data_IF_319477582844
#
_entry.id   IF_319477582844
#
_cell.length_a   1.000
_cell.length_b   1.000
_cell.length_c   1.000
_cell.angle_alpha   90.00
_cell.angle_beta   90.00
_cell.angle_gamma   90.00
#
_symmetry.space_group_name_H-M   'P 1'
#
loop_
_entity.id
_entity.type
_entity.pdbx_description
1 polymer ?
#
# COMPACT_ATOMS: atom_id res chain seq x y z
N UNK A 1 39.12 16.96 -12.82
CA UNK A 1 37.56 17.08 -12.61
C UNK A 1 36.71 16.82 -12.09
N UNK A 2 36.06 17.35 -10.90
CA UNK A 2 35.50 17.27 -9.55
C UNK A 2 33.99 16.85 -10.40
N UNK A 3 33.42 15.77 -10.45
CA UNK A 3 32.18 14.94 -10.92
C UNK A 3 31.37 15.76 -9.82
N UNK A 4 30.23 16.70 -10.45
CA UNK A 4 29.08 16.73 -8.93
C UNK A 4 28.59 15.75 -8.48
N UNK A 5 28.48 15.41 -7.11
CA UNK A 5 27.93 14.57 -6.50
C UNK A 5 26.41 14.88 -6.41
N UNK A 6 25.49 14.57 -7.23
CA UNK A 6 24.66 14.90 -7.06
C UNK A 6 23.50 14.56 -6.00
N UNK A 7 23.40 15.73 -5.42
CA UNK A 7 22.61 15.20 -4.48
C UNK A 7 21.27 14.59 -4.47
N UNK A 8 20.89 13.05 -3.41
CA UNK A 8 20.31 12.55 -3.73
C UNK A 8 18.82 13.18 -3.26
N UNK A 9 18.28 14.10 -4.49
CA UNK A 9 17.43 14.75 -4.26
C UNK A 9 15.95 13.60 -3.75
N UNK A 10 16.21 13.82 -2.42
CA UNK A 10 14.63 12.32 -1.20
C UNK A 10 14.18 12.45 -2.03
N UNK A 11 13.28 11.85 -3.10
CA UNK A 11 12.03 12.34 -3.93
C UNK A 11 11.45 11.67 -2.66
N UNK A 12 10.50 12.79 -2.49
CA UNK A 12 9.45 13.96 -1.66
C UNK A 12 8.49 12.21 -1.63
N UNK A 13 8.40 12.17 -0.64
CA UNK A 13 6.85 10.91 -0.47
C UNK A 13 5.69 11.23 -1.20
N UNK A 14 5.33 10.25 -2.01
CA UNK A 14 4.29 10.75 -2.61
C UNK A 14 3.00 11.04 -1.61
N UNK A 15 2.42 12.66 -1.30
CA UNK A 15 1.80 13.05 -1.01
C UNK A 15 0.40 12.12 -0.52
N UNK A 16 -0.26 12.22 1.14
CA UNK A 16 -1.63 11.37 0.90
C UNK A 16 -2.34 11.24 -0.36
N UNK A 17 -2.63 12.41 -0.91
CA UNK A 17 -4.02 12.26 -2.17
C UNK A 17 -3.13 11.80 -3.19
N UNK A 18 -2.18 12.04 -3.65
CA UNK A 18 -1.46 11.24 -4.65
C UNK A 18 -1.59 9.64 -4.50
N UNK A 19 -1.49 9.22 -3.22
CA UNK A 19 -1.64 7.75 -2.77
C UNK A 19 -3.00 7.43 -2.89
N UNK A 20 -3.81 8.16 -2.77
CA UNK A 20 -5.30 7.45 -2.41
C UNK A 20 -5.96 7.97 -4.27
N UNK A 21 -5.31 8.53 -4.75
CA UNK A 21 -5.78 9.19 -6.25
C UNK A 21 -5.42 7.86 -6.85
N UNK A 22 -3.76 7.48 -6.64
CA UNK A 22 -3.24 5.68 -7.60
C UNK A 22 -4.34 5.02 -7.06
N UNK A 23 -4.60 4.61 -5.83
CA UNK A 23 -5.47 3.13 -5.71
C UNK A 23 -6.82 3.37 -6.45
N UNK A 24 -7.40 4.71 -6.29
CA UNK A 24 -8.81 4.84 -7.14
C UNK A 24 -8.69 4.49 -8.57
N UNK A 25 -7.76 5.16 -9.19
CA UNK A 25 -7.96 4.96 -10.58
C UNK A 25 -7.36 3.04 -10.81
N UNK A 26 -6.81 3.11 -10.30
CA UNK A 26 -6.52 1.02 -9.98
C UNK A 26 -7.60 0.09 -9.53
N UNK A 27 -8.81 0.88 -9.63
CA UNK A 27 -9.91 0.23 -8.58
C UNK A 27 -9.53 -0.20 -7.43
N UNK A 28 -8.73 0.05 -6.66
CA UNK A 28 -8.68 -0.36 -5.34
C UNK A 28 -9.57 0.32 -4.44
N UNK A 29 -9.89 -0.57 -3.66
CA UNK A 29 -10.63 0.10 -2.25
C UNK A 29 -9.36 -0.02 -1.18
N UNK A 30 -9.50 0.92 -0.08
CA UNK A 30 -8.38 1.49 0.83
C UNK A 30 -9.86 1.78 2.09
N UNK A 31 -9.07 1.48 3.16
CA UNK A 31 -9.46 2.63 4.68
C UNK A 31 -8.40 2.55 5.52
N UNK A 32 -8.38 4.33 5.91
CA UNK A 32 -7.36 4.72 6.85
C UNK A 32 -7.98 4.92 8.00
N UNK A 33 -7.66 4.84 9.00
CA UNK A 33 -8.36 5.12 10.54
C UNK A 33 -7.05 5.60 11.42
N UNK A 34 -7.26 6.65 12.17
CA UNK A 34 -6.25 6.92 13.06
C UNK A 34 -6.50 6.06 14.14
N UNK A 35 -5.48 5.57 15.09
CA UNK A 35 -5.86 4.59 16.00
C UNK A 35 -4.86 5.87 17.28
N UNK A 36 -5.62 6.31 18.56
CA UNK A 36 -5.21 7.23 18.94
C UNK A 36 -4.18 6.68 19.77
N UNK A 37 -4.78 5.20 20.70
CA UNK A 37 -3.93 4.23 21.64
C UNK A 37 -3.05 3.54 21.10
N UNK A 38 -2.57 3.64 19.84
CA UNK A 38 -1.74 3.42 19.30
C UNK A 38 -0.16 4.49 18.82
N UNK A 39 -1.41 5.94 18.41
CA UNK A 39 -0.28 7.05 17.87
C UNK A 39 0.13 6.60 16.75
N UNK A 40 -0.41 5.90 15.57
CA UNK A 40 -0.45 5.69 14.19
C UNK A 40 -2.34 5.30 13.77
N UNK A 41 -1.74 5.50 12.46
CA UNK A 41 -2.29 5.19 11.21
C UNK A 41 -2.77 4.00 11.11
N UNK A 42 -3.61 3.25 11.17
CA UNK A 42 -4.48 1.72 10.38
C UNK A 42 -4.54 1.98 8.85
N UNK A 43 -4.02 1.35 8.26
CA UNK A 43 -3.97 1.18 6.91
C UNK A 43 -4.88 0.07 6.59
N UNK A 44 -5.04 -0.40 5.06
CA UNK A 44 -5.86 -1.39 5.06
C UNK A 44 -6.21 -1.23 2.96
N UNK A 45 -5.75 -2.02 2.53
CA UNK A 45 -6.02 -2.10 1.00
C UNK A 45 -6.30 -3.56 0.50
N UNK A 46 -7.76 -3.26 -0.49
CA UNK A 46 -8.41 -4.30 -1.22
C UNK A 46 -8.56 -4.24 -2.53
N UNK A 47 -9.11 -5.18 -3.52
CA UNK A 47 -9.06 -5.21 -5.07
C UNK A 47 -10.08 -6.15 -5.30
N UNK A 48 -11.43 -5.56 -5.73
CA UNK A 48 -12.68 -6.37 -6.29
C UNK A 48 -12.09 -7.94 -7.15
N UNK A 49 -11.16 -7.69 -7.71
CA UNK A 49 -10.47 -9.14 -8.37
C UNK A 49 -10.29 -10.20 -7.55
N UNK A 50 -9.90 -9.38 -6.06
CA UNK A 50 -9.69 -10.87 -5.38
C UNK A 50 -10.22 -11.76 -4.52
N UNK A 51 -11.59 -11.16 -4.82
CA UNK A 51 -13.22 -11.71 -4.35
C UNK A 51 -12.77 -13.17 -4.37
N UNK A 52 -12.52 -14.05 -5.01
CA UNK A 52 -11.84 -15.49 -5.65
C UNK A 52 -10.65 -15.92 -4.79
N UNK A 53 -9.82 -15.08 -4.20
CA UNK A 53 -8.99 -15.63 -3.33
C UNK A 53 -8.97 -15.83 -1.88
N UNK A 54 -8.39 -16.90 -1.28
CA UNK A 54 -8.74 -17.45 -0.19
C UNK A 54 -8.34 -16.12 1.46
N UNK A 55 -9.76 -15.93 1.72
CA UNK A 55 -10.39 -15.15 1.79
C UNK A 55 -9.91 -14.25 3.52
N UNK A 56 -8.25 -14.18 3.44
CA UNK A 56 -7.46 -14.00 4.35
C UNK A 56 -6.70 -12.73 4.37
N UNK A 57 -5.93 -12.40 3.65
CA UNK A 57 -5.11 -11.68 3.18
C UNK A 57 -5.58 -10.11 2.72
N UNK A 58 -5.96 -9.67 4.07
CA UNK A 58 -6.17 -7.79 3.67
C UNK A 58 -5.19 -7.60 4.80
N UNK A 59 -3.76 -7.27 4.10
CA UNK A 59 -2.68 -6.90 5.17
C UNK A 59 -3.23 -5.29 5.61
N UNK A 60 -3.11 -5.51 7.07
CA UNK A 60 -3.00 -4.02 7.99
C UNK A 60 -1.45 -3.68 7.97
N UNK A 61 -1.72 -2.79 7.82
CA UNK A 61 -0.06 -1.81 8.08
C UNK A 61 -0.31 -0.58 8.78
N UNK A 62 0.76 -0.05 9.64
CA UNK A 62 0.42 1.07 10.74
C UNK A 62 2.13 1.69 10.77
N UNK A 63 1.48 3.12 10.30
CA UNK A 63 2.30 3.91 10.45
C UNK A 63 2.27 5.50 10.94
N UNK A 64 3.41 6.64 11.62
CA UNK A 64 2.85 7.49 12.10
C UNK A 64 2.12 8.58 10.98
N UNK A 65 2.87 8.74 9.96
CA UNK A 65 2.11 8.99 8.62
C UNK A 65 1.18 8.57 7.92
N UNK A 66 0.15 8.89 7.58
CA UNK A 66 -0.68 8.19 6.60
C UNK A 66 -0.75 7.64 5.16
N UNK A 67 -0.23 8.59 4.53
CA UNK A 67 0.85 8.51 3.23
C UNK A 67 1.60 6.74 2.97
N UNK A 68 2.59 6.71 4.31
CA UNK A 68 3.32 5.75 4.59
C UNK A 68 2.18 4.31 4.80
N UNK A 69 1.50 4.66 5.82
CA UNK A 69 0.91 3.72 6.29
C UNK A 69 -0.33 2.84 4.50
N UNK A 70 -0.87 3.75 4.44
CA UNK A 70 -1.48 3.60 3.11
C UNK A 70 -0.20 2.97 1.96
N UNK A 71 0.43 3.78 1.76
CA UNK A 71 1.83 2.85 0.47
C UNK A 71 2.39 1.03 1.10
N UNK A 72 2.53 1.03 2.40
CA UNK A 72 3.00 0.39 3.11
C UNK A 72 1.49 -1.04 3.15
N UNK A 73 0.51 -0.62 2.88
CA UNK A 73 -0.90 -1.63 3.36
C UNK A 73 -1.27 -1.87 1.79
N UNK A 74 -0.60 -1.02 0.98
CA UNK A 74 -0.50 -1.17 -0.68
C UNK A 74 0.29 -2.25 -0.77
N UNK A 75 1.59 -2.02 -0.96
CA UNK A 75 2.82 -3.38 -1.48
C UNK A 75 2.90 -4.48 -0.51
N UNK A 76 2.12 -4.10 0.36
CA UNK A 76 1.71 -6.07 0.89
C UNK A 76 0.72 -6.71 0.64
N UNK A 77 -0.38 -5.92 0.03
CA UNK A 77 -1.68 -6.36 -0.50
C UNK A 77 -1.22 -6.80 -2.07
N UNK A 78 -0.28 -6.03 -2.60
CA UNK A 78 0.64 -6.53 -3.98
C UNK A 78 1.08 -7.82 -3.43
N UNK A 79 1.87 -7.74 -2.62
CA UNK A 79 3.26 -9.24 -2.32
C UNK A 79 1.96 -10.19 -1.56
N UNK A 80 0.77 -10.35 -1.30
CA UNK A 80 0.04 -11.13 -0.62
C UNK A 80 -0.71 -11.85 -2.51
N UNK A 81 -1.25 -10.74 -2.70
CA UNK A 81 -1.76 -11.35 -4.14
C UNK A 81 -1.06 -12.03 -5.18
N UNK A 82 0.46 -11.28 -5.33
CA UNK A 82 1.80 -12.12 -5.88
C UNK A 82 2.05 -13.43 -5.81
N UNK A 83 1.44 -14.01 -4.03
CA UNK A 83 1.73 -15.01 -3.38
C UNK A 83 0.67 -16.19 -3.55
N UNK A 84 -0.66 -15.28 -3.99
CA UNK A 84 -2.28 -16.40 -4.33
C UNK A 84 -2.54 -16.31 -5.55
N UNK A 85 -2.07 -15.32 -6.17
CA UNK A 85 -2.57 -15.16 -7.58
C UNK A 85 -1.69 -16.76 -8.43
N UNK A 86 -1.00 -17.08 -7.90
CA UNK A 86 -0.40 -18.74 -8.78
C UNK A 86 -1.16 -19.91 -8.12
N UNK A 87 -2.20 -19.76 -7.56
CA UNK A 87 -2.63 -20.66 -6.40
C UNK A 87 -4.21 -21.01 -7.70
N UNK A 88 -4.47 -19.70 -7.54
CA UNK A 88 -5.41 -19.76 -8.73
C UNK A 88 -5.82 -20.00 -9.94
N UNK A 89 -4.43 -19.80 -10.53
CA UNK A 89 -4.32 -20.27 -11.85
C UNK A 89 -4.03 -21.90 -11.92
N UNK A 90 -4.00 -22.63 -11.40
CA UNK A 90 -3.54 -24.26 -11.41
C UNK A 90 -4.36 -25.10 -11.16
N UNK A 91 -5.69 -24.67 -11.99
CA UNK A 91 -7.09 -25.17 -11.95
C UNK A 91 -7.89 -25.16 -13.28
#
# INVERSE_FOLDING_TARGET
>A
MKVPAIPFDVAQPPSLVEVMEALQVQGYDYTLKWRSRKGKFRAMVWHPMWAGLPSQGRPIKYHVQPEMALALAWAAALAWYGRHAHVAGAA
#
